data_IF_198646710094
#
_entry.id   IF_198646710094
#
_cell.length_a   1.000
_cell.length_b   1.000
_cell.length_c   1.000
_cell.angle_alpha   90.00
_cell.angle_beta   90.00
_cell.angle_gamma   90.00
#
_symmetry.space_group_name_H-M   'P 1'
#
loop_
_entity.id
_entity.type
_entity.pdbx_description
1 polymer ?
#
# COMPACT_ATOMS: atom_id res chain seq x y z
N UNK A 1 -2.49 -6.76 11.92
CA UNK A 1 -3.32 -7.72 10.94
C UNK A 1 -3.94 -6.92 10.08
N UNK A 2 -4.56 -7.18 8.79
CA UNK A 2 -5.03 -6.59 7.63
C UNK A 2 -6.84 -6.96 7.90
N UNK A 3 -7.56 -5.99 7.95
CA UNK A 3 -8.81 -6.14 7.88
C UNK A 3 -9.67 -5.35 6.87
N UNK A 4 -9.99 -6.06 6.25
CA UNK A 4 -10.53 -5.26 4.43
C UNK A 4 -11.85 -4.96 4.95
N UNK A 5 -12.48 -4.46 5.53
CA UNK A 5 -14.32 -4.74 6.36
C UNK A 5 -14.57 -3.60 6.92
N UNK A 6 -13.61 -2.00 6.79
CA UNK A 6 -13.95 -0.45 7.21
C UNK A 6 -13.64 -0.18 5.84
N UNK A 7 -15.42 0.31 5.49
CA UNK A 7 -15.53 1.28 4.45
C UNK A 7 -14.74 2.76 5.36
N UNK A 8 -14.65 3.43 3.56
CA UNK A 8 -14.25 5.06 3.66
C UNK A 8 -12.79 5.30 4.33
N UNK A 9 -11.99 4.34 4.34
CA UNK A 9 -10.51 4.24 4.61
C UNK A 9 -9.48 3.88 3.76
N UNK A 10 -8.35 4.21 3.48
CA UNK A 10 -7.15 3.46 2.22
C UNK A 10 -6.14 3.36 3.92
N UNK A 11 -5.25 1.83 3.45
CA UNK A 11 -4.31 1.57 3.90
C UNK A 11 -3.11 1.73 2.75
N UNK A 12 -1.88 2.18 3.62
CA UNK A 12 -0.76 2.57 2.65
C UNK A 12 0.30 1.80 2.70
N UNK A 13 1.44 1.56 2.24
CA UNK A 13 2.75 0.66 2.21
C UNK A 13 3.49 1.70 1.23
N UNK A 14 4.86 2.24 0.93
CA UNK A 14 5.27 3.06 0.23
C UNK A 14 6.80 2.77 0.87
N UNK A 15 7.42 2.94 -0.34
CA UNK A 15 9.39 2.48 0.03
C UNK A 15 10.13 2.03 -1.13
N UNK A 16 11.32 1.80 -1.18
CA UNK A 16 11.88 1.88 -2.28
C UNK A 16 12.72 0.64 -2.32
N UNK A 17 12.41 -0.32 -3.71
CA UNK A 17 12.44 -1.65 -3.45
C UNK A 17 13.87 -2.17 -4.49
N UNK A 18 14.94 -2.38 -4.59
CA UNK A 18 15.84 -2.81 -5.39
C UNK A 18 15.82 -3.92 -6.34
N UNK A 19 14.67 -5.02 -6.06
CA UNK A 19 14.53 -5.47 -7.03
C UNK A 19 14.01 -5.62 -8.09
N UNK A 20 13.65 -6.87 -8.85
CA UNK A 20 13.50 -6.84 -10.44
C UNK A 20 11.95 -6.75 -10.24
N UNK A 21 11.28 -5.94 -11.36
CA UNK A 21 9.82 -6.32 -11.14
C UNK A 21 8.79 -7.40 -11.15
N UNK A 22 9.34 -8.44 -11.39
CA UNK A 22 8.76 -9.97 -11.87
C UNK A 22 9.07 -10.06 -9.94
N UNK A 23 10.23 -10.21 -9.14
CA UNK A 23 10.60 -10.32 -7.99
C UNK A 23 9.71 -9.46 -7.24
N UNK A 24 9.38 -8.38 -7.41
CA UNK A 24 8.27 -7.99 -6.72
C UNK A 24 7.13 -8.17 -6.91
N UNK A 25 6.63 -8.63 -7.62
CA UNK A 25 5.23 -8.90 -8.05
C UNK A 25 4.91 -10.05 -7.69
N UNK A 26 6.33 -10.87 -7.40
CA UNK A 26 5.84 -12.79 -6.56
C UNK A 26 5.25 -12.31 -4.99
N UNK A 27 5.78 -11.09 -4.43
CA UNK A 27 4.71 -11.15 -3.16
C UNK A 27 3.29 -11.08 -3.13
N UNK A 28 2.90 -10.75 -4.31
CA UNK A 28 1.54 -10.44 -4.43
C UNK A 28 0.48 -11.76 -5.37
N UNK A 29 1.59 -12.43 -5.94
CA UNK A 29 1.24 -13.93 -6.54
C UNK A 29 0.02 -14.58 -5.68
N UNK A 30 -0.54 -14.94 -6.19
CA UNK A 30 -1.58 -15.72 -5.89
C UNK A 30 -2.52 -15.24 -4.70
N UNK A 31 -2.31 -13.66 -4.66
CA UNK A 31 -3.20 -13.67 -3.66
C UNK A 31 -4.97 -13.51 -3.64
N UNK A 32 -5.70 -13.45 -4.67
CA UNK A 32 -6.96 -13.97 -4.68
C UNK A 32 -7.01 -15.31 -4.38
N UNK A 33 -6.14 -16.29 -4.03
CA UNK A 33 -6.09 -17.89 -4.14
C UNK A 33 -6.02 -18.10 -2.60
N UNK A 34 -6.80 -18.33 -2.10
CA UNK A 34 -6.43 -19.17 -0.57
C UNK A 34 -5.43 -20.21 -0.14
N UNK A 35 -4.81 -21.04 -1.48
CA UNK A 35 -4.74 -22.25 -1.37
C UNK A 35 -3.43 -21.68 -1.89
N UNK A 36 -2.92 -20.57 -2.14
CA UNK A 36 -1.79 -20.36 -3.06
C UNK A 36 -0.72 -19.84 -1.58
N UNK A 37 -0.76 -20.16 -1.14
CA UNK A 37 0.60 -19.76 -0.17
C UNK A 37 1.25 -18.41 -0.33
N UNK A 38 0.56 -17.58 -0.86
CA UNK A 38 0.75 -16.29 -1.54
C UNK A 38 1.70 -15.52 -0.20
N UNK A 39 2.95 -15.23 -0.69
CA UNK A 39 3.85 -14.58 0.47
C UNK A 39 3.01 -12.98 1.00
N UNK A 40 2.57 -12.41 0.86
CA UNK A 40 1.73 -11.30 1.46
C UNK A 40 1.02 -12.09 2.63
N UNK A 41 0.51 -12.97 2.51
CA UNK A 41 -0.74 -13.84 3.68
C UNK A 41 0.13 -13.42 4.91
N UNK A 42 1.30 -13.94 5.43
CA UNK A 42 1.83 -13.98 6.72
C UNK A 42 1.97 -12.89 6.69
N UNK A 43 2.45 -11.79 6.01
CA UNK A 43 2.60 -10.32 6.75
C UNK A 43 1.36 -9.81 6.87
N UNK A 44 0.52 -9.96 6.16
CA UNK A 44 -0.58 -9.59 6.51
C UNK A 44 -1.71 -10.37 7.20
N UNK A 45 -1.66 -11.44 7.83
CA UNK A 45 -2.66 -11.99 8.42
C UNK A 45 -3.92 -12.61 8.04
N UNK A 46 -3.85 -12.51 6.52
CA UNK A 46 -5.04 -13.19 5.74
C UNK A 46 -4.59 -14.23 4.78
N UNK A 47 -5.36 -14.87 4.03
CA UNK A 47 -5.52 -15.95 3.06
C UNK A 47 -5.85 -15.22 1.91
N UNK A 48 -6.50 -14.06 2.01
CA UNK A 48 -7.19 -13.73 0.27
C UNK A 48 -6.77 -11.96 0.89
N UNK A 49 -6.50 -11.67 -0.51
CA UNK A 49 -6.43 -9.98 -1.18
C UNK A 49 -7.18 -9.71 -2.17
N UNK A 50 -8.43 -9.21 -1.88
CA UNK A 50 -9.05 -8.64 -2.96
C UNK A 50 -8.25 -7.65 -3.94
N UNK A 51 -8.30 -7.77 -5.33
CA UNK A 51 -7.77 -6.87 -6.09
C UNK A 51 -8.42 -5.64 -6.80
N UNK A 52 -9.38 -6.00 -6.66
CA UNK A 52 -10.15 -4.81 -7.13
C UNK A 52 -10.13 -3.59 -6.05
N UNK A 53 -9.50 -3.84 -4.95
CA UNK A 53 -9.47 -3.11 -3.77
C UNK A 53 -7.91 -2.86 -3.85
N UNK A 54 -7.22 -3.62 -3.74
CA UNK A 54 -5.53 -3.84 -3.68
C UNK A 54 -4.88 -3.35 -5.01
N UNK A 55 -3.88 -2.58 -4.35
CA UNK A 55 -3.29 -1.90 -5.91
C UNK A 55 -1.56 -2.10 -5.36
N UNK A 56 -1.12 -2.95 -6.49
CA UNK A 56 0.48 -2.70 -6.18
C UNK A 56 0.81 -1.29 -7.34
N UNK A 57 1.80 -0.47 -7.27
CA UNK A 57 2.90 0.31 -8.03
C UNK A 57 4.38 -0.04 -7.97
N UNK A 58 4.69 0.19 -9.57
CA UNK A 58 6.05 0.50 -9.23
C UNK A 58 6.39 1.69 -10.76
N UNK A 59 7.44 2.38 -10.06
CA UNK A 59 7.71 3.27 -11.36
C UNK A 59 8.41 2.21 -12.56
N UNK A 60 8.36 3.44 -13.29
CA UNK A 60 9.16 3.26 -14.81
C UNK A 60 10.47 2.49 -14.84
N UNK A 61 11.20 1.48 -14.81
CA UNK A 61 12.63 1.08 -14.30
C UNK A 61 12.90 1.19 -12.93
N UNK A 62 12.03 0.87 -12.05
CA UNK A 62 12.41 1.49 -10.77
C UNK A 62 12.89 2.65 -10.61
N UNK A 63 12.68 3.71 -11.56
CA UNK A 63 13.12 5.08 -10.82
C UNK A 63 12.73 5.38 -9.71
N UNK A 64 13.53 5.84 -8.84
CA UNK A 64 13.09 6.65 -7.38
C UNK A 64 12.62 7.86 -7.19
N UNK A 65 11.23 8.52 -6.92
CA UNK A 65 10.82 10.01 -7.22
C UNK A 65 10.62 10.26 -5.71
N UNK A 66 10.52 11.54 -5.64
CA UNK A 66 9.78 12.42 -4.24
C UNK A 66 8.45 11.63 -4.08
N UNK A 67 8.27 11.64 -2.95
CA UNK A 67 6.90 11.12 -2.24
C UNK A 67 5.97 11.94 -3.22
N UNK A 68 5.95 12.97 -3.34
CA UNK A 68 4.95 13.83 -3.67
C UNK A 68 4.63 13.71 -5.28
N UNK A 69 5.29 13.49 -6.02
CA UNK A 69 5.45 12.60 -7.08
C UNK A 69 4.93 11.33 -7.58
N UNK A 70 5.32 10.13 -6.10
CA UNK A 70 5.01 8.77 -6.26
C UNK A 70 3.07 8.77 -5.65
N UNK A 71 3.05 9.70 -4.66
CA UNK A 71 1.88 9.48 -4.16
C UNK A 71 0.46 9.87 -5.28
N UNK A 72 0.94 10.86 -6.38
CA UNK A 72 -0.01 10.79 -7.26
C UNK A 72 -0.53 9.20 -7.90
N UNK A 73 -0.21 8.67 -7.78
CA UNK A 73 -0.43 6.77 -8.17
C UNK A 73 -1.10 6.40 -6.95
N UNK A 74 -1.60 6.95 -5.86
CA UNK A 74 -2.24 6.43 -4.94
C UNK A 74 -3.60 6.57 -5.64
N UNK A 75 -4.90 5.85 -5.33
CA UNK A 75 -6.21 5.89 -5.59
C UNK A 75 -6.79 6.49 -4.74
N UNK A 76 -6.75 7.56 -4.15
CA UNK A 76 -7.78 8.44 -3.35
C UNK A 76 -8.83 9.22 -3.63
N UNK A 77 -9.58 9.49 -2.64
CA UNK A 77 -10.99 10.01 -3.34
C UNK A 77 -11.03 11.81 -2.95
N UNK A 78 -10.03 12.16 -2.64
CA UNK A 78 -9.54 13.39 -1.93
C UNK A 78 -8.30 13.93 -2.03
N UNK A 79 -8.22 15.01 -2.45
CA UNK A 79 -6.49 16.01 -2.06
C UNK A 79 -6.26 15.60 -0.72
N UNK A 80 -6.99 16.25 0.19
CA UNK A 80 -6.30 15.98 1.57
C UNK A 80 -6.09 14.52 2.15
N UNK A 81 -6.75 13.32 1.78
CA UNK A 81 -6.04 12.60 1.91
C UNK A 81 -5.00 12.18 1.41
N UNK A 82 -5.02 12.33 -0.14
CA UNK A 82 -3.05 12.40 -0.31
C UNK A 82 -2.14 13.51 0.85
N UNK A 83 -2.84 14.61 0.98
CA UNK A 83 -1.78 15.14 1.50
C UNK A 83 -1.51 15.05 3.12
N UNK A 84 -2.40 13.82 3.73
CA UNK A 84 -2.17 13.23 4.79
C UNK A 84 -1.05 12.40 4.66
N UNK A 85 -1.10 11.77 3.35
CA UNK A 85 -0.75 10.22 3.65
C UNK A 85 1.18 10.78 2.95
N UNK A 86 1.47 11.83 2.36
CA UNK A 86 2.58 12.64 2.10
C UNK A 86 3.27 13.13 3.41
N UNK A 87 1.98 13.93 4.42
CA UNK A 87 2.95 14.28 5.84
C UNK A 87 3.22 13.21 6.58
N UNK A 88 2.22 12.05 6.37
CA UNK A 88 2.75 10.83 7.06
C UNK A 88 3.64 10.00 6.97
N UNK A 89 3.75 9.90 5.32
CA UNK A 89 5.27 9.24 4.85
C UNK A 89 6.71 10.06 5.26
N UNK A 90 6.92 11.42 5.41
CA UNK A 90 8.01 12.18 5.33
C UNK A 90 8.09 12.30 7.46
N UNK A 91 7.10 12.37 8.13
CA UNK A 91 7.17 11.86 9.35
C UNK A 91 8.01 10.74 9.71
N UNK A 92 7.45 9.70 9.15
CA UNK A 92 8.42 7.83 8.94
C UNK A 92 9.69 8.16 8.36
N UNK A 93 10.10 8.75 7.64
CA UNK A 93 11.02 9.23 6.94
C UNK A 93 11.18 8.71 5.21
N UNK A 94 10.10 8.75 4.99
CA UNK A 94 10.13 7.97 3.64
C UNK A 94 9.75 8.93 2.40
N UNK A 95 10.72 10.25 2.19
CA UNK A 95 10.32 11.37 1.68
C UNK A 95 10.47 10.92 -0.15
N UNK A 96 11.43 9.70 -0.53
CA UNK A 96 10.95 9.38 -1.57
C UNK A 96 10.70 7.75 -1.82
N UNK A 97 10.59 6.91 -3.43
CA UNK A 97 10.02 5.98 -3.19
C UNK A 97 10.28 5.45 -4.95
N UNK A 98 9.91 4.26 -5.07
CA UNK A 98 10.18 3.79 -6.18
C UNK A 98 8.62 2.92 -6.50
N UNK A 99 8.21 2.41 -5.42
CA UNK A 99 6.85 1.41 -5.11
C UNK A 99 6.09 1.69 -4.00
N UNK A 100 5.14 1.65 -4.09
CA UNK A 100 3.71 1.26 -3.40
C UNK A 100 3.01 -0.06 -3.53
N UNK A 101 2.18 0.09 -2.06
CA UNK A 101 0.62 -0.67 -1.93
C UNK A 101 0.12 0.27 -1.35
N UNK A 102 -1.18 -0.14 -2.03
CA UNK A 102 -2.67 0.50 -0.91
C UNK A 102 -4.18 -0.22 -1.37
N UNK A 103 -4.56 -0.46 0.00
CA UNK A 103 -5.74 -1.15 0.07
C UNK A 103 -6.55 -0.34 0.41
N UNK A 104 -7.65 -0.35 -0.31
CA UNK A 104 -8.83 0.86 0.03
C UNK A 104 -10.16 -0.26 0.72
N UNK A 105 -10.27 0.58 1.80
CA UNK A 105 -11.50 0.05 2.72
C UNK A 105 -10.69 -1.29 3.51
N UNK A 106 -9.62 -0.63 3.69
CA UNK A 106 -9.06 -1.83 4.52
C UNK A 106 -8.15 -1.40 5.91
N UNK A 107 -8.33 -1.52 7.22
CA UNK A 107 -7.39 -1.06 8.21
C UNK A 107 -6.06 -2.13 7.90
N UNK A 108 -5.09 -1.63 8.72
CA UNK A 108 -3.99 -2.58 9.21
C UNK A 108 -2.87 -2.37 10.37
N UNK A 109 -3.05 -3.05 11.27
CA UNK A 109 -2.37 -3.06 12.33
C UNK A 109 -0.60 -4.10 12.57
N UNK A 110 0.12 -3.46 12.19
CA UNK A 110 1.61 -4.21 12.04
C UNK A 110 1.55 -4.69 13.90
N UNK A 111 2.30 -5.48 13.76
CA UNK A 111 2.72 -6.35 14.91
C UNK A 111 4.14 -6.21 15.30
N UNK A 112 4.68 -5.40 14.43
CA UNK A 112 6.11 -5.04 14.39
C UNK A 112 6.40 -3.70 13.82
N UNK A 113 6.04 -2.60 14.15
CA UNK A 113 6.26 -1.29 13.22
C UNK A 113 7.67 -0.89 12.84
N UNK A 114 8.79 -1.70 12.72
CA UNK A 114 9.95 -1.51 12.03
C UNK A 114 9.64 -2.76 10.93
N UNK A 115 8.85 -3.66 10.87
CA UNK A 115 8.90 -4.71 10.00
C UNK A 115 8.67 -3.90 8.13
N UNK A 116 9.60 -4.02 7.53
CA UNK A 116 8.98 -3.60 6.07
C UNK A 116 8.51 -4.78 5.38
N UNK A 117 7.33 -4.54 4.09
CA UNK A 117 6.10 -5.19 3.26
C UNK A 117 7.27 -5.37 2.48
N UNK A 118 7.78 -6.21 1.68
CA UNK A 118 8.46 -6.49 0.78
C UNK A 118 9.28 -5.45 0.06
N UNK A 119 10.38 -5.01 1.08
CA UNK A 119 10.67 -3.01 1.44
C UNK A 119 9.98 -2.16 1.55
N UNK A 120 9.03 -2.17 1.68
CA UNK A 120 7.97 -1.06 2.13
C UNK A 120 7.55 -0.68 3.07
N UNK A 121 7.31 0.38 3.54
CA UNK A 121 7.41 0.42 5.12
C UNK A 121 5.45 0.71 4.89
N UNK A 122 5.15 0.22 5.88
CA UNK A 122 3.68 0.65 6.44
C UNK A 122 3.38 2.13 6.47
N UNK A 123 2.86 3.22 6.14
CA UNK A 123 2.71 4.34 6.30
C UNK A 123 1.35 5.20 7.20
N UNK A 124 0.09 4.02 7.29
CA UNK A 124 -0.99 4.29 8.00
C UNK A 124 -2.29 3.92 7.08
N UNK A 125 -3.28 4.04 7.98
CA UNK A 125 -4.44 3.72 7.24
C UNK A 125 -5.35 5.26 7.31
N UNK A 126 -5.67 6.11 6.52
CA UNK A 126 -6.03 7.46 6.33
C UNK A 126 -7.37 7.00 5.90
N UNK A 127 -8.68 8.33 6.56
CA UNK A 127 -9.82 8.26 5.62
C UNK A 127 -9.73 9.16 4.46
N UNK A 128 -10.87 8.33 3.66
CA UNK A 128 -10.96 8.71 2.65
C UNK A 128 -11.94 8.11 1.51
N UNK A 129 -13.24 9.12 2.47
CA UNK A 129 -14.66 8.89 2.04
C UNK A 129 -15.16 9.65 0.53
N UNK A 130 -15.81 8.56 -0.02
CA UNK A 130 -16.04 8.85 -1.41
C UNK A 130 -16.84 10.05 -1.22
N UNK A 131 -16.61 10.51 -2.58
CA UNK A 131 -17.20 11.85 -3.36
C UNK A 131 -18.64 11.52 -3.29
N UNK A 132 -20.02 11.58 -2.66
CA UNK A 132 -21.37 11.57 -2.70
C UNK A 132 -21.60 12.13 -4.30
N UNK A 133 -22.15 11.87 -5.30
CA UNK A 133 -22.80 12.34 -6.53
C UNK A 133 -24.01 12.77 -5.70
N UNK A 134 -24.94 13.64 -6.23
CA UNK A 134 -26.21 13.60 -6.83
C UNK A 134 -26.91 14.15 -7.65
#
# INVERSE_FOLDING_TARGET
>A
MLDSDTKNVISVWIGTSNKTLDEFNKYTEGMEDSDSQCPAFADFGVSFIDSDFFVAFRTKNGEIVPIEILSEEIGTHSKKATEEIIRASKEKGVNEGNSLYYYANATFKPDNPEKLYNDLKFIGTFKDPRKKFR
#
